data_IF_793317776365
#
_entry.id   IF_793317776365
#
_cell.length_a   1.000
_cell.length_b   1.000
_cell.length_c   1.000
_cell.angle_alpha   90.00
_cell.angle_beta   90.00
_cell.angle_gamma   90.00
#
_symmetry.space_group_name_H-M   'P 1'
#
loop_
_entity.id
_entity.type
_entity.pdbx_description
1 polymer ?
#
# COMPACT_ATOMS: atom_id res chain seq x y z
N UNK A 1 22.42 -39.60 -39.27
CA UNK A 1 20.95 -40.39 -38.27
C UNK A 1 21.06 -39.33 -37.77
N UNK A 2 19.71 -38.19 -38.29
CA UNK A 2 19.23 -37.29 -37.40
C UNK A 2 19.18 -38.04 -35.83
N UNK A 3 19.21 -36.74 -34.77
CA UNK A 3 19.12 -37.15 -33.24
C UNK A 3 17.40 -36.87 -33.19
N UNK A 4 17.04 -37.50 -32.61
CA UNK A 4 15.55 -37.63 -31.99
C UNK A 4 15.84 -36.00 -31.24
N UNK A 5 14.93 -35.11 -31.46
CA UNK A 5 14.19 -33.92 -30.25
C UNK A 5 14.69 -34.28 -28.93
N UNK A 6 14.75 -34.29 -27.88
CA UNK A 6 14.37 -34.62 -26.98
C UNK A 6 12.80 -34.21 -26.27
N UNK A 7 11.92 -34.41 -25.77
CA UNK A 7 10.31 -34.81 -25.65
C UNK A 7 10.43 -33.81 -24.85
N UNK A 8 9.64 -32.62 -25.31
CA UNK A 8 8.89 -31.53 -24.38
C UNK A 8 8.99 -31.88 -22.90
N UNK A 9 9.74 -31.06 -22.22
CA UNK A 9 9.73 -30.94 -20.35
C UNK A 9 7.84 -30.52 -20.18
N UNK A 10 7.76 -31.95 -19.81
CA UNK A 10 6.22 -31.71 -19.16
C UNK A 10 6.40 -30.58 -18.07
N UNK A 11 5.27 -29.77 -17.91
CA UNK A 11 5.02 -29.15 -16.59
C UNK A 11 5.76 -29.31 -15.60
N UNK A 12 6.11 -28.32 -14.79
CA UNK A 12 7.34 -28.64 -13.46
C UNK A 12 6.00 -29.52 -12.47
N UNK A 13 6.60 -30.67 -12.50
CA UNK A 13 5.70 -31.22 -10.96
C UNK A 13 6.62 -31.22 -9.66
N UNK A 14 5.61 -29.98 -9.30
CA UNK A 14 5.58 -29.53 -8.09
C UNK A 14 5.56 -30.68 -7.05
N UNK A 15 6.29 -31.11 -5.91
CA UNK A 15 6.07 -32.18 -5.13
C UNK A 15 4.49 -31.83 -4.50
N UNK A 16 3.86 -32.62 -4.04
CA UNK A 16 2.41 -32.56 -3.36
C UNK A 16 2.62 -31.61 -1.79
N UNK A 17 2.10 -30.86 -2.30
CA UNK A 17 2.18 -29.92 -0.54
C UNK A 17 2.03 -30.34 0.62
N UNK A 18 2.96 -30.41 1.59
CA UNK A 18 3.52 -30.60 2.87
C UNK A 18 1.54 -30.91 3.69
N UNK A 19 1.07 -32.38 4.45
CA UNK A 19 -0.17 -32.83 4.94
C UNK A 19 -0.63 -31.34 5.65
N UNK A 20 0.51 -30.78 6.47
CA UNK A 20 0.23 -29.39 7.38
C UNK A 20 -0.85 -28.32 6.39
N UNK A 21 -0.11 -28.16 5.34
CA UNK A 21 -0.92 -26.68 5.00
C UNK A 21 -2.68 -27.19 4.45
N UNK A 22 -3.15 -28.83 4.50
CA UNK A 22 -4.56 -28.90 4.50
C UNK A 22 -5.33 -28.92 5.33
N UNK A 23 -4.72 -28.35 6.36
CA UNK A 23 -5.59 -27.97 7.85
C UNK A 23 -6.13 -26.55 7.71
N UNK A 24 -5.53 -25.88 6.96
CA UNK A 24 -5.77 -24.09 7.15
C UNK A 24 -6.66 -24.30 6.40
N UNK A 25 -7.49 -25.04 5.29
CA UNK A 25 -8.65 -25.23 4.44
C UNK A 25 -9.64 -24.38 5.19
N UNK A 26 -10.16 -25.38 6.54
CA UNK A 26 -11.38 -24.47 7.32
C UNK A 26 -11.35 -23.41 7.56
N UNK A 27 -10.16 -22.89 7.93
CA UNK A 27 -9.87 -21.50 8.14
C UNK A 27 -9.67 -20.28 7.11
N UNK A 28 -9.65 -20.82 5.99
CA UNK A 28 -10.18 -19.89 4.70
C UNK A 28 -11.49 -18.72 5.09
N UNK A 29 -12.43 -18.85 5.14
CA UNK A 29 -13.52 -18.29 5.40
C UNK A 29 -13.10 -17.11 5.98
N UNK A 30 -12.75 -17.35 7.35
CA UNK A 30 -11.84 -16.28 8.25
C UNK A 30 -11.09 -15.50 7.83
N UNK A 31 -10.31 -15.99 6.57
CA UNK A 31 -9.01 -14.93 6.46
C UNK A 31 -10.08 -13.78 5.45
N UNK A 32 -10.49 -14.73 4.64
CA UNK A 32 -11.55 -13.76 3.20
C UNK A 32 -12.59 -12.89 4.18
N UNK A 33 -12.83 -12.90 5.22
CA UNK A 33 -13.68 -12.35 6.23
C UNK A 33 -12.48 -10.88 6.71
N UNK A 34 -11.57 -11.57 7.34
CA UNK A 34 -10.65 -10.68 8.09
C UNK A 34 -10.21 -9.77 7.14
N UNK A 35 -9.26 -9.93 5.76
CA UNK A 35 -9.04 -9.35 4.84
C UNK A 35 -9.76 -8.27 4.09
N UNK A 36 -11.56 -8.04 3.95
CA UNK A 36 -12.64 -7.46 3.63
C UNK A 36 -12.98 -6.65 4.69
N UNK A 37 -12.50 -7.18 6.17
CA UNK A 37 -13.02 -6.34 7.22
C UNK A 37 -11.63 -5.14 7.24
N UNK A 38 -10.71 -5.41 7.07
CA UNK A 38 -9.00 -4.97 6.94
C UNK A 38 -9.63 -3.46 6.16
N UNK A 39 -9.85 -4.03 4.82
CA UNK A 39 -10.21 -2.95 3.98
C UNK A 39 -11.17 -2.12 3.87
N UNK A 40 -12.20 -2.92 4.97
CA UNK A 40 -13.29 -1.36 5.24
C UNK A 40 -12.73 -0.62 6.35
N UNK A 41 -12.07 -1.45 7.45
CA UNK A 41 -11.67 -0.31 8.75
C UNK A 41 -10.61 0.95 8.24
N UNK A 42 -9.54 0.25 7.42
CA UNK A 42 -8.63 1.28 6.69
C UNK A 42 -8.87 2.16 5.80
N UNK A 43 -10.29 2.26 5.36
CA UNK A 43 -10.78 2.85 4.25
C UNK A 43 -11.65 4.08 5.53
N UNK A 44 -12.36 3.68 6.01
CA UNK A 44 -13.06 4.01 7.70
C UNK A 44 -11.95 5.45 8.11
N UNK A 45 -11.08 5.13 8.23
CA UNK A 45 -9.82 5.32 8.94
C UNK A 45 -9.39 6.54 8.09
N UNK A 46 -9.02 6.49 7.48
CA UNK A 46 -8.85 7.39 5.68
C UNK A 46 -9.58 8.57 5.92
N UNK A 47 -11.02 8.10 5.64
CA UNK A 47 -11.73 9.42 5.61
C UNK A 47 -11.83 9.72 7.15
N UNK A 48 -11.84 9.04 8.46
CA UNK A 48 -12.26 9.88 9.10
C UNK A 48 -11.06 10.90 9.96
N UNK A 49 -9.61 10.63 9.21
CA UNK A 49 -8.13 11.84 9.42
C UNK A 49 -8.39 12.73 8.35
N UNK A 50 -8.67 12.32 6.90
CA UNK A 50 -9.07 13.56 6.04
C UNK A 50 -10.26 14.81 6.69
N UNK A 51 -11.29 13.81 6.97
CA UNK A 51 -12.27 14.57 7.99
C UNK A 51 -12.07 15.76 9.06
N UNK A 52 -11.13 14.74 9.91
CA UNK A 52 -10.30 15.85 10.87
C UNK A 52 -9.60 17.06 10.05
N UNK A 53 -8.73 16.84 9.32
CA UNK A 53 -7.89 17.65 8.49
C UNK A 53 -8.92 18.16 7.75
N UNK A 54 -9.80 18.41 7.15
CA UNK A 54 -11.03 19.34 6.65
C UNK A 54 -11.20 20.32 7.43
N UNK A 55 -11.72 19.96 8.42
CA UNK A 55 -12.32 20.59 10.04
C UNK A 55 -10.70 21.75 10.20
N UNK A 56 -9.46 21.72 10.30
CA UNK A 56 -8.32 22.18 10.95
C UNK A 56 -7.97 23.30 9.01
N UNK A 57 -7.91 22.55 8.10
CA UNK A 57 -7.53 23.49 6.64
C UNK A 57 -8.71 25.00 6.47
N UNK A 58 -9.78 25.01 6.87
CA UNK A 58 -10.12 26.17 6.88
C UNK A 58 -9.94 27.55 7.99
N UNK A 59 -8.82 27.27 9.00
CA UNK A 59 -8.48 27.87 9.59
C UNK A 59 -6.83 28.85 9.72
N UNK A 60 -6.60 28.69 8.51
CA UNK A 60 -5.34 29.62 8.06
C UNK A 60 -5.77 31.06 6.97
N UNK A 61 -7.23 31.43 7.53
CA UNK A 61 -7.82 32.40 7.06
C UNK A 61 -8.86 33.21 8.32
N UNK A 62 -9.00 33.17 9.08
CA UNK A 62 -9.44 33.78 10.41
C UNK A 62 -9.57 33.56 12.03
N UNK A 63 -9.13 34.07 12.34
CA UNK A 63 -8.95 34.02 13.77
C UNK A 63 -9.86 32.85 14.73
N UNK A 64 -9.00 31.89 15.64
CA UNK A 64 -8.93 30.94 16.68
C UNK A 64 -10.34 29.95 17.05
N UNK A 65 -11.09 30.06 16.00
CA UNK A 65 -12.37 28.87 16.42
C UNK A 65 -11.86 27.14 15.47
N UNK A 66 -11.76 26.82 16.43
CA UNK A 66 -11.68 25.22 16.03
C UNK A 66 -12.88 25.00 15.50
N UNK A 67 -13.47 25.08 14.30
CA UNK A 67 -14.93 24.41 14.18
C UNK A 67 -14.99 22.91 14.49
N UNK A 68 -15.90 22.80 15.56
CA UNK A 68 -16.04 21.23 16.00
C UNK A 68 -16.18 19.99 15.23
N UNK A 69 -16.01 18.82 14.79
CA UNK A 69 -16.65 18.05 13.75
C UNK A 69 -17.64 17.10 14.00
N UNK A 70 -18.53 17.01 13.72
CA UNK A 70 -19.85 16.44 14.25
C UNK A 70 -19.21 14.52 13.72
N UNK A 71 -19.33 14.07 14.71
CA UNK A 71 -19.19 12.27 14.84
C UNK A 71 -20.27 11.93 15.35
N UNK A 72 -20.87 10.84 15.22
CA UNK A 72 -22.17 10.61 15.63
C UNK A 72 -22.87 11.22 16.40
N UNK A 73 -23.18 12.12 15.74
CA UNK A 73 -23.96 13.61 16.52
C UNK A 73 -23.44 13.97 17.34
N UNK A 74 -22.34 13.82 17.83
CA UNK A 74 -21.91 14.95 18.99
C UNK A 74 -20.43 15.80 18.19
N UNK A 75 -20.41 17.14 19.02
CA UNK A 75 -19.38 17.55 18.45
C UNK A 75 -18.07 17.19 19.23
N UNK A 76 -17.08 16.84 18.76
CA UNK A 76 -16.07 16.55 18.69
C UNK A 76 -14.40 17.40 18.24
N UNK A 77 -13.50 17.25 18.92
CA UNK A 77 -12.27 17.90 18.62
C UNK A 77 -11.60 17.75 17.24
N UNK A 78 -11.30 18.03 16.22
CA UNK A 78 -10.97 17.57 15.18
C UNK A 78 -9.49 16.89 15.11
N UNK A 79 -8.53 16.91 16.27
CA UNK A 79 -7.30 15.86 16.89
C UNK A 79 -7.62 14.73 17.63
N UNK A 80 -8.67 15.00 17.97
CA UNK A 80 -9.18 13.51 18.99
C UNK A 80 -9.76 12.75 17.51
N UNK A 81 -10.58 12.77 16.62
CA UNK A 81 -11.19 12.90 15.24
C UNK A 81 -9.68 11.81 14.72
N UNK A 82 -8.86 12.57 14.39
CA UNK A 82 -7.67 12.12 13.76
C UNK A 82 -6.71 11.30 14.32
N UNK A 83 -6.62 11.55 15.86
CA UNK A 83 -6.02 10.39 16.88
C UNK A 83 -6.98 8.69 16.73
N UNK A 84 -8.02 8.90 16.45
CA UNK A 84 -9.12 7.80 16.22
C UNK A 84 -9.01 7.15 14.83
N UNK A 85 -8.75 7.99 13.70
CA UNK A 85 -8.55 7.24 12.54
C UNK A 85 -6.76 7.07 12.86
N UNK A 86 -6.14 7.23 13.29
CA UNK A 86 -4.53 6.61 13.66
C UNK A 86 -4.92 5.22 14.39
N UNK A 87 -5.47 5.26 15.21
CA UNK A 87 -6.02 3.74 16.13
C UNK A 87 -6.53 2.79 15.14
N UNK A 88 -7.54 3.03 14.39
CA UNK A 88 -8.29 2.68 13.52
C UNK A 88 -7.42 1.83 12.12
N UNK A 89 -6.35 2.60 11.75
CA UNK A 89 -5.47 2.21 10.88
C UNK A 89 -4.14 1.30 11.31
N UNK A 90 -3.88 1.54 12.61
CA UNK A 90 -2.97 0.39 13.01
C UNK A 90 -4.09 -0.79 13.12
N UNK A 91 -5.12 -0.95 13.97
CA UNK A 91 -6.09 -2.04 14.16
C UNK A 91 -6.25 -2.76 12.64
N UNK A 92 -6.64 -1.95 11.57
CA UNK A 92 -6.60 -2.35 10.00
C UNK A 92 -6.06 -3.17 9.51
N UNK A 93 -4.81 -2.15 9.44
CA UNK A 93 -3.74 -2.90 8.50
C UNK A 93 -2.90 -3.43 9.78
N UNK A 94 -2.39 -2.46 10.38
CA UNK A 94 -1.43 -4.21 11.38
C UNK A 94 -1.78 -5.25 11.97
N UNK A 95 -3.13 -5.36 12.39
CA UNK A 95 -3.87 -5.89 13.35
C UNK A 95 -4.52 -6.80 12.22
N UNK A 96 -6.07 -6.47 12.03
CA UNK A 96 -6.90 -7.35 11.05
C UNK A 96 -6.04 -7.88 9.87
N UNK A 97 -5.44 -7.04 8.97
CA UNK A 97 -4.98 -7.59 8.06
C UNK A 97 -3.71 -8.59 8.29
N UNK A 98 -2.76 -8.65 8.83
CA UNK A 98 -1.63 -9.81 9.55
C UNK A 98 -2.64 -10.81 9.68
N UNK A 99 -3.15 -10.29 10.75
CA UNK A 99 -4.37 -12.37 10.77
C UNK A 99 -4.76 -12.79 9.96
N UNK A 100 -5.54 -11.83 8.77
CA UNK A 100 -6.02 -12.20 7.52
C UNK A 100 -4.91 -13.45 6.66
N UNK A 101 -3.82 -12.81 6.78
CA UNK A 101 -2.33 -13.23 5.76
C UNK A 101 -2.14 -14.47 6.59
N UNK A 102 -2.57 -14.61 7.91
CA UNK A 102 -2.06 -15.99 8.28
C UNK A 102 -3.15 -17.34 7.96
N UNK A 103 -4.20 -16.68 7.35
CA UNK A 103 -5.19 -18.02 6.65
C UNK A 103 -5.80 -17.98 5.14
N UNK A 104 -4.49 -16.87 4.52
CA UNK A 104 -5.16 -17.03 3.10
C UNK A 104 -3.89 -16.26 2.01
N UNK A 105 -3.51 -17.03 1.19
CA UNK A 105 -2.26 -16.77 0.42
C UNK A 105 -2.13 -15.18 -0.08
N UNK A 106 -1.17 -14.61 -0.16
CA UNK A 106 -0.80 -13.31 -1.06
C UNK A 106 -1.51 -12.97 -1.89
N UNK A 107 -1.26 -13.81 -2.61
CA UNK A 107 -1.93 -13.53 -4.48
C UNK A 107 -3.41 -12.96 -3.92
N UNK A 108 -4.75 -13.58 -2.98
CA UNK A 108 -5.67 -13.78 -2.56
C UNK A 108 -6.16 -12.13 -1.98
N UNK A 109 -4.97 -12.00 -0.59
CA UNK A 109 -4.98 -11.30 0.71
C UNK A 109 -5.29 -9.80 -0.44
N UNK A 110 -3.74 -9.62 -1.20
CA UNK A 110 -4.14 -8.04 -1.56
C UNK A 110 -5.39 -7.68 -2.67
N UNK A 111 -5.66 -8.57 -3.85
CA UNK A 111 -6.76 -8.26 -4.18
C UNK A 111 -8.08 -7.69 -3.36
N UNK A 112 -8.65 -8.62 -2.40
CA UNK A 112 -9.56 -8.23 -1.34
C UNK A 112 -9.26 -7.12 -0.63
N UNK A 113 -7.79 -6.82 0.04
CA UNK A 113 -7.79 -5.38 0.45
C UNK A 113 -7.96 -4.39 -0.32
N UNK A 114 -7.74 -4.62 -1.84
CA UNK A 114 -7.81 -3.12 -2.64
C UNK A 114 -9.36 -3.49 -2.78
N UNK A 115 -10.24 -3.79 -2.68
CA UNK A 115 -11.64 -3.58 -2.07
C UNK A 115 -11.77 -2.06 -1.57
N UNK A 116 -10.54 -1.88 -0.40
CA UNK A 116 -10.82 -0.36 0.46
C UNK A 116 -10.98 0.69 -0.38
N UNK A 117 -10.19 0.33 -1.59
CA UNK A 117 -10.94 2.07 -2.53
C UNK A 117 -12.34 2.35 -2.70
N UNK A 118 -13.30 1.26 -2.80
CA UNK A 118 -14.33 0.98 -3.37
C UNK A 118 -15.29 1.65 -1.93
N UNK A 119 -14.48 0.92 -0.70
CA UNK A 119 -15.28 1.24 0.73
C UNK A 119 -15.20 2.88 1.16
N UNK A 120 -14.03 3.31 0.85
CA UNK A 120 -13.30 4.58 0.66
C UNK A 120 -14.06 5.33 -0.71
N UNK A 121 -14.51 5.23 -1.53
CA UNK A 121 -15.52 5.98 -2.04
C UNK A 121 -16.75 6.19 -1.28
N UNK A 122 -17.23 5.27 -0.87
CA UNK A 122 -18.62 5.16 -0.38
C UNK A 122 -18.70 5.79 0.37
N UNK A 123 -17.87 5.62 1.92
CA UNK A 123 -17.39 6.34 3.00
C UNK A 123 -17.74 7.85 2.72
N UNK A 124 -16.48 8.35 1.99
CA UNK A 124 -16.37 9.26 1.42
C UNK A 124 -17.57 9.59 0.80
N UNK A 125 -18.29 9.58 0.20
CA UNK A 125 -19.60 10.28 -0.21
C UNK A 125 -20.75 10.40 1.08
N UNK A 126 -20.34 9.24 2.09
CA UNK A 126 -21.22 9.31 3.24
C UNK A 126 -21.61 10.14 4.08
N UNK A 127 -19.93 10.56 4.59
CA UNK A 127 -19.49 11.62 5.55
C UNK A 127 -18.81 13.16 4.69
N UNK A 128 -18.33 13.03 3.58
CA UNK A 128 -17.72 14.36 3.12
C UNK A 128 -18.54 14.62 2.33
N UNK A 129 -19.64 14.11 1.89
CA UNK A 129 -20.83 14.38 0.61
C UNK A 129 -20.32 14.40 -0.59
N UNK A 130 -19.21 14.16 -0.75
CA UNK A 130 -18.45 14.46 -1.99
C UNK A 130 -19.44 13.50 -3.15
N UNK A 131 -19.01 14.52 -4.70
CA UNK A 131 -19.95 13.98 -5.78
C UNK A 131 -18.97 13.17 -6.68
N UNK A 132 -19.83 11.93 -6.51
CA UNK A 132 -18.93 10.45 -7.40
C UNK A 132 -18.93 11.08 -8.89
N UNK A 133 -17.91 11.39 -9.29
CA UNK A 133 -17.71 11.38 -11.08
C UNK A 133 -17.93 10.48 -11.16
N UNK A 134 -18.43 10.24 -13.21
CA UNK A 134 -18.65 8.97 -13.23
C UNK A 134 -16.95 7.99 -13.73
N UNK A 135 -16.05 8.92 -13.79
CA UNK A 135 -14.53 8.09 -13.55
C UNK A 135 -14.30 7.22 -12.41
N UNK A 136 -15.00 8.02 -11.28
CA UNK A 136 -14.55 7.04 -10.23
C UNK A 136 -16.10 5.96 -9.95
N UNK A 137 -16.53 6.05 -10.65
CA UNK A 137 -17.52 4.78 -10.68
C UNK A 137 -17.44 3.72 -10.86
N UNK A 138 -16.82 4.27 -12.50
CA UNK A 138 -15.90 3.45 -13.61
C UNK A 138 -14.88 3.00 -12.79
N UNK A 139 -13.93 3.39 -11.76
CA UNK A 139 -12.68 2.92 -11.83
C UNK A 139 -13.17 2.03 -10.60
N UNK A 140 -14.02 1.95 -9.80
CA UNK A 140 -14.19 0.98 -8.66
C UNK A 140 -14.89 -0.09 -9.04
N UNK A 141 -15.68 -0.28 -10.48
CA UNK A 141 -15.86 -1.14 -11.01
C UNK A 141 -15.08 -2.09 -11.71
N UNK A 142 -14.40 -1.30 -12.50
CA UNK A 142 -12.89 -2.11 -12.86
C UNK A 142 -12.10 -2.89 -11.89
N UNK A 143 -11.43 -2.29 -10.46
CA UNK A 143 -11.36 -2.42 -9.36
C UNK A 143 -12.21 -3.87 -8.61
N UNK A 144 -13.23 -3.77 -8.63
CA UNK A 144 -14.68 -4.79 -8.06
C UNK A 144 -14.13 -6.34 -9.08
N UNK A 145 -14.47 -5.77 -10.39
CA UNK A 145 -13.97 -7.13 -11.23
C UNK A 145 -12.65 -7.54 -11.05
N UNK A 146 -11.43 -6.40 -11.36
CA UNK A 146 -10.42 -7.44 -10.92
C UNK A 146 -10.24 -7.99 -9.83
N UNK A 147 -10.26 -7.51 -8.49
CA UNK A 147 -10.43 -8.46 -7.35
C UNK A 147 -10.83 -9.94 -7.58
N UNK A 148 -12.42 -9.76 -8.03
CA UNK A 148 -13.19 -11.14 -8.31
C UNK A 148 -12.49 -11.95 -9.53
N UNK A 149 -11.65 -11.56 -10.41
CA UNK A 149 -10.77 -12.19 -11.24
C UNK A 149 -9.97 -13.00 -10.52
N UNK A 150 -9.05 -12.46 -9.59
CA UNK A 150 -8.23 -12.94 -8.37
C UNK A 150 -8.38 -13.73 -7.67
N UNK A 151 -9.97 -13.42 -6.70
CA UNK A 151 -10.19 -14.39 -5.83
C UNK A 151 -10.68 -15.80 -6.44
N UNK A 152 -11.23 -15.96 -7.95
CA UNK A 152 -11.27 -17.10 -8.73
C UNK A 152 -10.36 -17.73 -8.86
N UNK A 153 -9.34 -17.11 -9.49
CA UNK A 153 -8.41 -17.41 -9.92
C UNK A 153 -7.33 -18.26 -9.06
N UNK A 154 -7.49 -17.55 -7.77
CA UNK A 154 -6.55 -17.99 -6.69
C UNK A 154 -6.57 -19.30 -6.11
N UNK A 155 -5.17 -20.18 -6.14
CA UNK A 155 -5.52 -21.57 -5.91
C UNK A 155 -5.60 -21.83 -4.51
N UNK A 156 -6.54 -22.47 -3.88
CA UNK A 156 -7.00 -22.89 -2.38
C UNK A 156 -5.85 -23.64 -1.92
N UNK A 157 -5.44 -24.33 -2.81
CA UNK A 157 -4.29 -25.39 -2.13
C UNK A 157 -2.29 -24.89 -1.80
N UNK A 158 -2.44 -23.27 -2.42
CA UNK A 158 -1.26 -22.52 -1.86
C UNK A 158 -0.67 -23.08 -0.24
N UNK A 159 0.55 -23.31 0.10
CA UNK A 159 0.72 -23.44 1.42
C UNK A 159 0.82 -21.95 1.53
N UNK A 160 0.66 -21.35 2.86
CA UNK A 160 1.27 -19.57 3.29
C UNK A 160 2.27 -19.73 4.43
N UNK A 161 2.74 -21.17 4.97
CA UNK A 161 3.42 -21.54 5.54
C UNK A 161 5.12 -21.11 4.98
N UNK A 162 5.80 -20.33 5.45
CA UNK A 162 7.37 -20.74 4.69
C UNK A 162 8.41 -20.76 6.04
N UNK A 163 9.37 -21.47 5.65
CA UNK A 163 10.61 -21.12 6.63
C UNK A 163 11.53 -20.58 6.16
N UNK A 164 12.19 -20.29 7.50
CA UNK A 164 12.92 -18.87 7.12
C UNK A 164 14.50 -19.72 6.58
N UNK A 165 14.67 -21.04 6.49
CA UNK A 165 15.66 -21.75 5.52
C UNK A 165 15.09 -21.66 3.95
N UNK A 166 13.85 -21.58 3.53
CA UNK A 166 13.19 -21.95 2.22
C UNK A 166 13.30 -20.56 1.64
N UNK A 167 13.26 -19.32 2.58
CA UNK A 167 13.65 -17.79 2.18
C UNK A 167 15.10 -17.25 1.98
N UNK A 168 15.76 -17.94 3.02
CA UNK A 168 17.19 -18.35 2.76
C UNK A 168 17.53 -19.08 1.33
N UNK A 169 17.38 -20.08 1.14
CA UNK A 169 17.96 -20.56 -0.06
C UNK A 169 17.03 -20.22 -1.67
N UNK A 170 16.42 -19.12 -1.39
CA UNK A 170 15.59 -18.28 -2.56
C UNK A 170 16.42 -17.03 -2.68
N UNK A 171 17.31 -16.95 -1.72
CA UNK A 171 17.98 -15.12 -1.64
C UNK A 171 19.72 -16.35 -2.16
N UNK A 172 19.61 -17.27 -1.89
CA UNK A 172 20.93 -17.73 -2.58
C UNK A 172 20.87 -18.63 -4.24
N UNK A 173 19.92 -18.41 -4.62
CA UNK A 173 19.18 -19.17 -5.89
C UNK A 173 19.82 -17.44 -7.12
N UNK A 174 20.56 -17.62 -8.08
CA UNK A 174 21.15 -16.48 -8.78
C UNK A 174 19.43 -16.04 -9.36
N UNK A 175 18.39 -16.46 -9.73
CA UNK A 175 17.03 -16.16 -9.95
C UNK A 175 16.16 -15.64 -9.16
N UNK A 176 16.03 -16.07 -8.00
CA UNK A 176 15.72 -15.54 -6.81
C UNK A 176 16.93 -13.87 -6.24
N UNK A 177 17.49 -14.02 -6.03
CA UNK A 177 18.47 -12.97 -5.75
C UNK A 177 17.97 -12.02 -7.14
N UNK A 178 18.16 -12.15 -8.63
CA UNK A 178 17.64 -11.47 -9.65
C UNK A 178 16.47 -10.69 -9.82
N UNK A 179 15.27 -11.47 -9.38
CA UNK A 179 14.03 -11.32 -9.11
C UNK A 179 14.19 -9.55 -7.84
N UNK A 180 14.50 -10.67 -7.02
CA UNK A 180 14.85 -9.47 -5.93
C UNK A 180 15.52 -8.12 -6.11
N UNK A 181 16.48 -7.77 -6.80
CA UNK A 181 17.31 -6.47 -7.08
C UNK A 181 16.48 -6.44 -8.30
N UNK A 182 15.56 -6.37 -9.22
CA UNK A 182 14.61 -6.15 -10.00
C UNK A 182 13.73 -5.54 -9.24
N UNK A 183 13.14 -6.16 -8.63
CA UNK A 183 12.12 -5.36 -7.76
C UNK A 183 11.94 -4.66 -6.93
N UNK A 184 13.60 -3.90 -6.11
CA UNK A 184 14.36 -2.89 -5.36
C UNK A 184 14.72 -1.70 -6.35
N UNK A 185 15.33 -2.11 -7.68
CA UNK A 185 15.32 -1.12 -8.44
C UNK A 185 14.28 -0.89 -9.50
N UNK A 186 12.93 -1.42 -9.35
CA UNK A 186 11.99 -0.79 -9.66
C UNK A 186 11.30 0.29 -8.75
N UNK A 187 11.53 0.16 -7.22
CA UNK A 187 11.69 0.71 -6.24
C UNK A 187 11.95 2.30 -6.59
N UNK A 188 13.33 1.99 -6.33
CA UNK A 188 13.96 3.34 -6.74
C UNK A 188 13.97 4.16 -7.75
N UNK A 189 14.09 3.19 -8.85
CA UNK A 189 13.57 4.11 -10.07
C UNK A 189 12.53 5.02 -10.21
N UNK A 190 11.52 4.34 -9.36
CA UNK A 190 9.90 5.12 -9.50
C UNK A 190 10.38 6.27 -8.48
N UNK A 191 10.92 6.14 -7.36
CA UNK A 191 11.27 7.23 -6.43
C UNK A 191 12.39 8.37 -7.19
N UNK A 192 13.20 7.71 -7.47
CA UNK A 192 14.32 8.73 -7.93
C UNK A 192 13.64 9.55 -9.20
N UNK A 193 12.79 8.43 -9.82
CA UNK A 193 12.03 9.94 -11.37
C UNK A 193 11.01 10.88 -10.54
N UNK A 194 9.90 10.12 -9.31
CA UNK A 194 9.47 11.10 -8.83
C UNK A 194 10.32 12.66 -8.39
N UNK A 195 11.19 12.09 -7.37
CA UNK A 195 11.48 13.39 -6.65
C UNK A 195 12.02 14.39 -7.41
N UNK A 196 12.75 13.84 -9.05
CA UNK A 196 13.43 14.54 -10.03
C UNK A 196 12.45 14.84 -10.64
N UNK A 197 11.15 14.22 -10.61
CA UNK A 197 9.97 15.11 -11.26
C UNK A 197 9.35 16.32 -10.78
N UNK A 198 9.40 16.06 -9.31
CA UNK A 198 9.24 16.91 -8.20
C UNK A 198 10.21 18.45 -8.21
N UNK A 199 11.27 18.06 -8.09
CA UNK A 199 12.56 19.05 -8.21
C UNK A 199 12.25 19.87 -9.43
N UNK A 200 12.04 19.56 -10.46
CA UNK A 200 11.72 19.96 -11.78
C UNK A 200 10.51 20.89 -12.63
N UNK A 201 9.08 19.98 -11.13
CA UNK A 201 8.49 20.65 -11.68
C UNK A 201 7.32 20.88 -10.08
N UNK A 202 7.66 21.77 -9.85
CA UNK A 202 7.04 22.33 -8.26
C UNK A 202 5.58 22.49 -8.26
N UNK A 203 4.76 21.71 -7.58
CA UNK A 203 3.47 21.62 -7.49
C UNK A 203 2.82 23.65 -6.85
N UNK A 204 1.83 23.72 -7.40
CA UNK A 204 1.61 25.22 -6.76
C UNK A 204 1.47 25.45 -5.81
N UNK A 205 1.09 24.15 -4.81
CA UNK A 205 1.26 24.62 -3.25
C UNK A 205 2.18 24.97 -2.83
N UNK A 206 3.44 23.69 -2.97
CA UNK A 206 4.83 24.12 -3.09
C UNK A 206 5.56 25.52 -3.36
N UNK A 207 4.97 26.09 -4.32
CA UNK A 207 5.43 27.58 -4.86
C UNK A 207 4.04 28.59 -3.83
N UNK A 208 3.08 28.22 -3.49
CA UNK A 208 2.48 29.12 -2.52
C UNK A 208 3.44 29.69 -1.45
N UNK A 209 3.91 28.04 -0.73
CA UNK A 209 4.20 28.04 0.31
C UNK A 209 6.04 28.53 0.28
N UNK A 210 6.45 28.42 -0.93
CA UNK A 210 7.97 29.51 -1.01
C UNK A 210 7.45 30.69 -1.31
N UNK A 211 6.48 31.34 -1.67
CA UNK A 211 5.91 32.76 -2.09
C UNK A 211 5.82 33.36 -0.73
N UNK A 212 4.69 32.22 0.73
CA UNK A 212 5.02 32.82 1.82
C UNK A 212 5.57 33.32 2.64
N UNK A 213 7.09 32.14 2.39
CA UNK A 213 8.50 32.19 3.22
C UNK A 213 9.00 33.13 2.64
N UNK A 214 8.93 33.36 1.47
CA UNK A 214 9.77 34.95 0.51
C UNK A 214 8.72 35.91 0.98
N UNK A 215 7.38 36.17 1.15
CA UNK A 215 7.00 37.37 1.49
C UNK A 215 7.19 37.74 3.34
N UNK A 216 8.18 36.75 3.69
CA UNK A 216 9.19 37.74 5.25
C UNK A 216 10.07 38.38 4.68
N UNK A 217 10.13 39.77 5.40
CA UNK A 217 10.22 40.46 4.79
C UNK A 217 11.96 40.92 4.62
N UNK A 218 12.20 40.77 3.16
CA UNK A 218 13.15 42.08 2.88
C UNK A 218 12.84 41.24 0.87
N UNK A 219 12.25 42.09 -0.11
CA UNK A 219 12.78 43.28 -1.05
C UNK A 219 13.24 42.19 -2.76
N UNK A 220 13.18 40.86 -2.20
CA UNK A 220 13.46 40.12 -3.40
C UNK A 220 12.00 39.61 -4.54
N UNK A 221 12.27 40.31 -5.53
CA UNK A 221 10.96 40.28 -6.95
C UNK A 221 11.31 38.63 -6.71
N UNK A 222 10.32 37.79 -6.67
CA UNK A 222 9.89 36.54 -6.95
C UNK A 222 10.18 36.14 -8.32
N UNK A 223 11.20 35.64 -9.58
CA UNK A 223 11.41 35.47 -10.96
C UNK A 223 10.46 34.19 -11.03
N UNK A 224 9.39 34.70 -11.41
CA UNK A 224 8.14 33.96 -11.64
C UNK A 224 8.32 33.30 -12.96
N UNK A 225 9.27 33.75 -13.91
CA UNK A 225 9.43 33.08 -15.09
C UNK A 225 9.91 31.52 -15.70
N UNK A 226 10.86 31.33 -14.76
CA UNK A 226 11.60 30.10 -14.24
C UNK A 226 10.72 29.11 -13.84
N UNK A 227 9.15 28.79 -13.63
CA UNK A 227 8.22 27.89 -13.35
C UNK A 227 7.75 27.28 -14.55
N UNK A 228 8.70 26.35 -14.51
CA UNK A 228 7.65 25.16 -15.74
C UNK A 228 7.50 24.96 -15.19
N UNK A 229 5.71 24.70 -15.77
CA UNK A 229 4.61 24.16 -15.30
C UNK A 229 4.64 22.61 -16.59
N UNK A 230 4.36 21.62 -15.71
CA UNK A 230 4.24 20.51 -16.70
C UNK A 230 3.72 20.07 -17.78
N UNK A 231 3.94 19.94 -18.81
CA UNK A 231 3.42 20.11 -20.31
C UNK A 231 2.05 18.89 -19.99
N UNK A 232 1.13 19.05 -20.42
CA UNK A 232 0.04 18.64 -20.58
C UNK A 232 -0.16 16.92 -20.71
N UNK A 233 0.78 16.65 -21.23
CA UNK A 233 1.23 15.37 -21.64
C UNK A 233 1.78 14.07 -20.28
N UNK A 234 2.98 14.85 -19.76
CA UNK A 234 3.96 14.54 -18.63
C UNK A 234 2.39 14.61 -17.42
N UNK A 235 1.76 15.67 -17.43
CA UNK A 235 0.72 15.36 -16.31
C UNK A 235 -0.09 14.44 -16.42
N UNK A 236 -0.89 14.20 -17.22
CA UNK A 236 -1.69 13.01 -17.79
C UNK A 236 -0.46 11.63 -17.24
N UNK A 237 0.62 11.30 -17.46
CA UNK A 237 1.32 10.23 -17.69
C UNK A 237 1.91 10.34 -15.94
N UNK A 238 2.34 11.07 -15.08
CA UNK A 238 2.18 11.38 -13.75
C UNK A 238 1.11 11.01 -12.96
N UNK A 239 -0.13 11.14 -13.19
CA UNK A 239 -1.51 10.87 -13.02
C UNK A 239 -1.55 8.87 -13.09
N UNK A 240 -0.85 8.43 -14.14
CA UNK A 240 -0.78 7.24 -13.87
C UNK A 240 0.32 6.35 -13.33
N UNK A 241 1.65 6.95 -13.16
CA UNK A 241 2.88 6.95 -12.67
C UNK A 241 2.86 6.74 -10.85
N UNK A 242 2.00 7.85 -10.60
CA UNK A 242 2.18 7.87 -9.05
C UNK A 242 1.14 6.99 -8.32
N UNK A 243 -0.17 6.77 -8.46
CA UNK A 243 -0.78 5.75 -8.36
C UNK A 243 -0.13 4.10 -8.33
N UNK A 244 0.46 3.72 -9.20
CA UNK A 244 1.08 2.55 -9.62
C UNK A 244 2.47 2.59 -8.94
N UNK A 245 3.02 3.41 -8.65
CA UNK A 245 4.36 3.06 -7.82
C UNK A 245 3.97 3.18 -6.32
N UNK A 246 2.94 3.86 -6.01
CA UNK A 246 2.53 3.67 -4.65
C UNK A 246 2.16 2.24 -4.63
N UNK A 247 1.23 2.02 -5.52
CA UNK A 247 0.76 0.32 -5.36
C UNK A 247 2.15 -0.69 -5.25
N UNK A 248 2.96 -0.47 -6.11
CA UNK A 248 4.32 -1.41 -6.11
C UNK A 248 5.14 -1.12 -4.54
N UNK A 249 5.33 0.11 -3.98
CA UNK A 249 5.70 0.24 -2.88
C UNK A 249 4.75 -0.01 -1.73
N UNK A 250 3.55 -0.38 -1.80
CA UNK A 250 3.08 -1.23 -0.83
C UNK A 250 2.80 -2.41 -1.18
N UNK A 251 2.41 -3.18 -2.37
CA UNK A 251 2.68 -4.80 -2.69
C UNK A 251 4.25 -5.48 -1.89
N UNK A 252 5.11 -4.73 -2.10
CA UNK A 252 6.51 -4.76 -1.54
C UNK A 252 6.48 -4.38 -0.12
N UNK A 253 6.14 -4.10 0.99
CA UNK A 253 5.76 -3.84 1.90
C UNK A 253 5.05 -4.85 2.43
N UNK A 254 3.87 -5.19 2.08
CA UNK A 254 2.94 -6.31 2.31
C UNK A 254 4.12 -8.12 2.47
N UNK A 255 4.78 -7.72 0.77
CA UNK A 255 6.29 -9.25 0.70
C UNK A 255 6.80 -9.48 1.99
N UNK A 256 7.02 -8.20 2.25
CA UNK A 256 8.68 -7.99 3.24
C UNK A 256 7.79 -8.32 4.77
N UNK A 257 6.37 -7.79 5.09
CA UNK A 257 5.73 -7.88 6.51
C UNK A 257 5.55 -9.26 6.21
N UNK A 258 4.97 -10.31 5.02
CA UNK A 258 4.70 -11.14 5.07
C UNK A 258 5.94 -12.41 5.36
N UNK A 259 6.88 -12.05 4.97
CA UNK A 259 8.29 -12.79 4.88
C UNK A 259 8.90 -12.52 6.50
N UNK A 260 8.83 -11.73 6.89
CA UNK A 260 8.88 -10.90 8.41
C UNK A 260 8.27 -12.36 9.41
N UNK A 261 6.56 -11.91 9.17
CA UNK A 261 5.99 -12.83 10.47
C UNK A 261 6.43 -14.41 9.98
N UNK A 262 6.48 -14.55 9.03
CA UNK A 262 6.51 -16.30 8.49
C UNK A 262 8.24 -16.69 8.95
N UNK A 263 9.06 -15.50 9.72
CA UNK A 263 9.87 -16.10 9.93
C UNK A 263 10.41 -15.78 11.71
N UNK A 264 9.18 -14.95 11.85
CA UNK A 264 8.65 -14.33 13.20
C UNK A 264 8.31 -15.64 13.71
N UNK A 265 7.45 -16.31 13.12
CA UNK A 265 6.51 -17.85 13.95
C UNK A 265 7.65 -18.83 13.91
N UNK A 266 8.76 -18.93 12.79
CA UNK A 266 9.71 -19.70 13.28
C UNK A 266 10.77 -19.61 14.66
N UNK A 267 10.92 -18.05 14.80
CA UNK A 267 11.60 -17.30 15.80
C UNK A 267 12.17 -18.60 17.43
N UNK A 268 11.15 -18.88 17.66
CA UNK A 268 10.89 -19.67 18.70
C UNK A 268 11.83 -21.46 18.19
N UNK A 269 12.09 -21.83 17.16
CA UNK A 269 12.59 -22.37 16.76
C UNK A 269 14.18 -22.49 16.44
N UNK A 270 15.06 -21.28 16.68
CA UNK A 270 16.26 -20.43 16.76
C UNK A 270 15.94 -19.74 15.38
N UNK A 271 15.45 -20.12 14.37
CA UNK A 271 15.82 -19.16 13.12
C UNK A 271 15.63 -17.75 13.10
N UNK A 272 15.43 -16.95 13.86
CA UNK A 272 15.50 -15.56 14.35
C UNK A 272 17.37 -14.71 14.20
N UNK A 273 18.14 -16.07 14.36
CA UNK A 273 19.27 -15.76 14.11
C UNK A 273 20.07 -14.89 13.01
N UNK A 274 19.05 -16.08 11.68
CA UNK A 274 19.76 -16.00 10.68
C UNK A 274 19.60 -14.42 9.83
N UNK A 275 20.35 -14.15 9.45
CA UNK A 275 21.09 -12.62 8.83
C UNK A 275 20.06 -12.14 7.54
N UNK A 276 19.19 -12.74 6.88
CA UNK A 276 17.96 -12.82 6.11
C UNK A 276 16.58 -11.91 7.57
N UNK A 277 16.28 -12.31 8.41
CA UNK A 277 15.69 -11.59 9.20
C UNK A 277 15.90 -10.01 9.64
N UNK A 278 17.03 -9.59 9.84
CA UNK A 278 17.58 -8.35 10.55
C UNK A 278 17.14 -7.42 8.67
N UNK A 279 17.52 -8.42 7.90
CA UNK A 279 17.99 -7.56 6.53
C UNK A 279 15.94 -7.42 6.20
N UNK A 280 15.14 -8.32 6.27
CA UNK A 280 13.81 -8.38 5.67
C UNK A 280 13.15 -7.15 6.34
N UNK A 281 13.44 -7.35 7.67
CA UNK A 281 12.53 -6.17 9.21
C UNK A 281 13.51 -4.60 8.84
N UNK A 282 14.63 -4.61 8.37
CA UNK A 282 15.24 -3.20 8.04
C UNK A 282 14.63 -2.74 6.57
N UNK A 283 14.24 -3.48 5.47
CA UNK A 283 13.67 -3.46 4.23
C UNK A 283 11.95 -2.90 4.13
N UNK A 284 11.50 -3.52 5.43
CA UNK A 284 10.32 -3.45 5.48
C UNK A 284 10.09 -1.68 6.30
N UNK A 285 10.91 -1.63 6.96
CA UNK A 285 10.84 -0.53 7.93
C UNK A 285 11.58 0.63 7.11
N UNK A 286 12.12 0.45 6.33
CA UNK A 286 12.72 1.51 5.51
C UNK A 286 11.96 1.71 4.03
N UNK A 287 10.88 0.85 3.29
CA UNK A 287 9.99 0.91 2.45
C UNK A 287 9.05 1.94 3.20
N UNK A 288 8.32 1.27 4.45
CA UNK A 288 7.43 2.50 5.11
C UNK A 288 7.81 3.50 5.59
N UNK A 289 9.11 3.96 5.98
CA UNK A 289 9.33 5.35 6.23
C UNK A 289 9.33 6.03 4.96
N UNK A 290 9.57 5.64 3.73
CA UNK A 290 9.48 6.38 2.89
C UNK A 290 8.13 6.24 2.19
N UNK A 291 7.18 5.97 1.93
CA UNK A 291 5.69 5.45 2.07
C UNK A 291 5.41 6.96 3.13
N UNK A 292 5.86 7.50 4.55
CA UNK A 292 5.46 8.32 5.01
C UNK A 292 5.70 9.51 4.73
N UNK A 293 7.13 9.60 4.44
CA UNK A 293 7.73 10.68 4.18
C UNK A 293 7.41 11.53 2.70
N UNK A 294 6.33 10.52 2.22
CA UNK A 294 5.74 11.64 0.62
C UNK A 294 3.97 11.89 1.20
N UNK A 295 3.57 11.47 1.91
CA UNK A 295 2.01 11.55 2.35
C UNK A 295 1.87 12.82 2.99
#
# INVERSE_FOLDING_TARGET
>A
SMDPYPPPLGPPQWPPAPNDCRNNQALYPLGVILALLSGLLVAYSMVLQRLALSANGRLCGDSSELKPVRLCGADRRPALVWCLGMVLYGIGSGGTYSVAGLFIPLSLLSPLFVTLLVWNLFISRAMLRERLTPGKRLGAFIVLCGASLCAIGSPTDACTEFTSEEVADFFSEPAGAAWFVTLWAMVISSVIAMNLFEARYPTAHALARRARVLEAPVGAAVDFSDLRLAPPRLERLMSLVYPASLGLDEAICHLCLRAANGMSTTCERGGCTHWVYPVVLVLWIGTSVATVSRG
#
